data_IF_374600715869
#
_entry.id   IF_374600715869
#
_cell.length_a   1.000
_cell.length_b   1.000
_cell.length_c   1.000
_cell.angle_alpha   90.00
_cell.angle_beta   90.00
_cell.angle_gamma   90.00
#
_symmetry.space_group_name_H-M   'P 1'
#
loop_
_entity.id
_entity.type
_entity.pdbx_description
1 polymer ?
#
# COMPACT_ATOMS: atom_id res chain seq x y z
N UNK A 1 11.55 10.89 -10.88
CA UNK A 1 10.84 11.37 -9.75
C UNK A 1 10.80 11.26 -8.74
N UNK A 2 11.51 11.99 -7.90
CA UNK A 2 11.74 11.50 -6.17
C UNK A 2 10.10 11.18 -5.96
N UNK A 3 10.28 9.54 -5.06
CA UNK A 3 9.30 9.67 -3.87
C UNK A 3 8.82 10.68 -3.28
N UNK A 4 7.19 10.12 -3.36
CA UNK A 4 6.48 11.28 -2.45
C UNK A 4 5.21 10.99 -2.55
N UNK A 5 4.60 11.47 -1.29
CA UNK A 5 3.18 11.17 -0.92
C UNK A 5 2.20 12.34 -0.88
N UNK A 6 1.15 11.90 -1.58
CA UNK A 6 0.30 13.09 -1.41
C UNK A 6 -0.83 12.57 -0.40
N UNK A 7 -1.44 13.66 0.21
CA UNK A 7 -2.72 13.51 1.37
C UNK A 7 -3.95 14.32 0.40
N UNK A 8 -5.17 13.84 0.77
CA UNK A 8 -6.41 14.28 0.37
C UNK A 8 -7.25 14.58 1.23
N UNK A 9 -8.20 15.60 1.15
CA UNK A 9 -9.78 14.80 1.75
C UNK A 9 -10.38 15.37 0.46
N UNK A 10 -12.03 15.14 0.33
CA UNK A 10 -12.78 15.03 -0.08
C UNK A 10 -14.33 15.07 -0.04
N UNK A 11 -15.34 15.55 -0.91
CA UNK A 11 -16.82 15.48 -0.49
C UNK A 11 -16.93 16.31 1.10
N UNK A 12 -16.12 16.67 1.09
CA UNK A 12 -16.29 17.89 1.85
C UNK A 12 -15.79 17.22 3.48
N UNK A 13 -14.89 16.55 3.52
CA UNK A 13 -14.15 16.14 4.44
C UNK A 13 -14.55 14.31 4.85
N UNK A 14 -15.85 13.70 4.04
CA UNK A 14 -16.46 12.83 4.23
C UNK A 14 -15.24 11.86 3.61
N UNK A 15 -14.39 11.81 3.06
CA UNK A 15 -13.13 10.72 2.95
C UNK A 15 -12.21 11.43 3.03
N UNK A 16 -11.30 10.97 3.24
CA UNK A 16 -10.10 11.25 3.59
C UNK A 16 -9.13 10.19 2.45
N UNK A 17 -7.66 10.59 1.82
CA UNK A 17 -6.79 10.11 0.76
C UNK A 17 -5.48 10.27 0.79
N UNK A 18 -5.15 8.81 0.70
CA UNK A 18 -3.29 9.08 0.21
C UNK A 18 -3.28 8.46 -1.02
N UNK A 19 -2.00 9.12 -1.49
CA UNK A 19 -1.47 8.39 -2.44
C UNK A 19 0.09 8.89 -2.72
N UNK A 20 1.01 7.39 -3.58
CA UNK A 20 2.60 7.33 -3.18
C UNK A 20 2.68 6.90 -4.46
N UNK A 21 4.12 7.59 -4.64
CA UNK A 21 5.00 7.05 -5.86
C UNK A 21 5.94 6.63 -5.05
N UNK A 22 6.87 5.44 -4.87
CA UNK A 22 7.40 4.75 -4.12
C UNK A 22 8.46 3.87 -4.74
N UNK A 23 8.95 4.41 -6.10
CA UNK A 23 10.19 3.71 -7.06
C UNK A 23 11.35 3.65 -6.59
N UNK A 24 11.54 4.58 -6.03
CA UNK A 24 13.30 4.43 -5.53
C UNK A 24 12.84 3.75 -4.41
N UNK A 25 11.91 3.97 -3.31
CA UNK A 25 12.04 2.73 -2.34
C UNK A 25 11.91 1.97 -2.87
N UNK A 26 11.44 0.79 -3.40
CA UNK A 26 11.34 -0.37 -4.16
C UNK A 26 12.63 -0.84 -4.58
N UNK A 27 13.26 0.08 -5.27
CA UNK A 27 14.49 -0.34 -6.04
C UNK A 27 15.73 -0.25 -5.40
N UNK A 28 15.84 0.76 -3.72
CA UNK A 28 16.63 0.84 -2.90
C UNK A 28 16.32 -0.66 -2.40
N UNK A 29 15.49 -0.89 -1.97
CA UNK A 29 15.12 -2.30 -1.03
C UNK A 29 15.36 -3.62 -2.11
N UNK A 30 14.90 -3.45 -3.14
CA UNK A 30 15.14 -4.24 -3.92
C UNK A 30 17.12 -5.00 -4.31
N UNK A 31 17.27 -3.41 -4.69
CA UNK A 31 19.18 -3.77 -4.33
C UNK A 31 20.07 -4.27 -3.07
N UNK A 32 19.46 -3.84 -2.14
CA UNK A 32 20.22 -3.97 -0.94
C UNK A 32 19.56 -5.50 -0.56
N UNK A 33 18.15 -6.41 -0.69
CA UNK A 33 18.06 -7.49 -0.05
C UNK A 33 18.46 -8.31 -1.79
N UNK A 34 18.76 -8.14 -2.51
CA UNK A 34 18.81 -8.80 -3.76
C UNK A 34 17.81 -9.43 -4.12
N UNK A 35 16.32 -8.77 -4.05
CA UNK A 35 15.15 -9.86 -4.04
C UNK A 35 14.74 -9.80 -5.66
N UNK A 36 14.45 -11.04 -5.96
CA UNK A 36 13.67 -11.62 -7.39
C UNK A 36 12.94 -10.79 -7.47
N UNK A 37 12.19 -10.81 -8.82
CA UNK A 37 10.83 -10.29 -9.26
C UNK A 37 9.35 -10.10 -7.98
N UNK A 38 9.20 -11.21 -8.42
CA UNK A 38 8.15 -11.54 -7.23
C UNK A 38 8.09 -11.25 -5.77
N UNK A 39 9.75 -11.59 -5.34
CA UNK A 39 9.75 -10.24 -4.07
C UNK A 39 9.83 -9.28 -3.83
N UNK A 40 10.75 -8.75 -5.05
CA UNK A 40 10.61 -7.02 -4.66
C UNK A 40 8.73 -6.44 -5.31
N UNK A 41 8.23 -7.14 -6.17
CA UNK A 41 6.96 -7.27 -5.79
C UNK A 41 6.20 -6.91 -4.77
N UNK A 42 5.88 -8.53 -3.69
CA UNK A 42 5.62 -8.40 -2.98
C UNK A 42 5.92 -7.24 -1.69
N UNK A 43 7.06 -7.18 -1.50
CA UNK A 43 7.93 -6.46 -0.37
C UNK A 43 7.52 -4.44 -0.81
N UNK A 44 7.88 -4.59 -2.32
CA UNK A 44 7.38 -3.26 -2.62
C UNK A 44 6.11 -2.86 -3.20
N UNK A 45 5.10 -3.56 -2.30
CA UNK A 45 3.53 -3.26 -2.06
C UNK A 45 3.27 -2.91 -0.09
N UNK A 46 3.93 -3.87 0.12
CA UNK A 46 3.94 -3.64 1.26
C UNK A 46 4.71 -2.61 2.16
N UNK A 47 6.02 -2.14 1.34
CA UNK A 47 6.71 -0.80 1.63
C UNK A 47 5.87 0.09 1.28
N UNK A 48 5.30 0.66 0.06
CA UNK A 48 4.46 1.58 -0.10
C UNK A 48 3.19 1.52 0.57
N UNK A 49 2.79 0.09 1.33
CA UNK A 49 1.36 0.51 2.29
C UNK A 49 2.08 0.86 3.54
N UNK A 50 3.16 0.59 3.93
CA UNK A 50 3.94 0.93 5.11
C UNK A 50 4.47 2.50 5.11
N UNK A 51 4.47 3.26 3.98
CA UNK A 51 4.77 5.21 3.83
C UNK A 51 3.24 5.40 3.88
N UNK A 52 2.41 4.68 3.21
CA UNK A 52 1.11 5.21 3.28
C UNK A 52 0.69 5.03 4.87
N UNK A 53 0.54 4.00 5.49
CA UNK A 53 -0.25 4.12 6.74
C UNK A 53 1.02 4.94 7.99
N UNK A 54 2.25 5.14 7.37
CA UNK A 54 3.17 5.69 8.50
C UNK A 54 2.75 7.11 8.46
N UNK A 55 2.57 7.70 7.57
CA UNK A 55 1.66 8.71 6.94
C UNK A 55 0.84 9.19 7.69
N UNK A 56 0.00 8.33 7.98
CA UNK A 56 -1.08 8.36 8.82
C UNK A 56 -1.08 8.55 10.33
N UNK A 57 -0.14 8.21 11.15
CA UNK A 57 0.55 8.34 12.41
C UNK A 57 0.29 9.79 12.96
N UNK A 58 -0.14 10.12 14.28
CA UNK A 58 -0.28 11.06 14.68
C UNK A 58 1.07 11.53 15.42
N UNK A 59 1.79 11.75 15.95
CA UNK A 59 3.25 12.18 16.52
C UNK A 59 4.24 11.56 15.96
N UNK A 60 5.33 11.72 16.13
CA UNK A 60 6.86 12.09 15.55
C UNK A 60 7.37 10.67 15.99
N UNK A 61 6.79 10.23 17.10
CA UNK A 61 7.68 9.03 17.78
C UNK A 61 6.76 7.68 17.44
N UNK A 62 5.57 8.04 16.93
CA UNK A 62 4.65 6.71 16.22
C UNK A 62 5.44 5.79 15.37
N UNK A 63 5.66 4.37 16.09
CA UNK A 63 6.15 3.29 14.85
C UNK A 63 5.05 3.18 14.81
N UNK A 64 5.18 2.00 12.82
CA UNK A 64 4.41 1.01 12.50
C UNK A 64 4.72 -0.33 12.34
N UNK A 65 4.65 -1.38 12.45
CA UNK A 65 5.03 -2.61 11.95
C UNK A 65 3.62 -3.08 10.94
N UNK A 66 3.93 -3.75 9.96
CA UNK A 66 2.97 -4.42 9.23
C UNK A 66 4.46 -5.88 9.10
N UNK A 67 3.39 -7.13 9.43
CA UNK A 67 3.92 -8.38 8.93
C UNK A 67 3.30 -8.89 8.53
N UNK A 68 3.32 -9.86 6.98
CA UNK A 68 2.48 -10.81 6.24
C UNK A 68 3.29 -11.84 6.88
N UNK A 69 2.66 -12.95 7.34
CA UNK A 69 3.39 -14.55 7.37
C UNK A 69 2.26 -15.00 6.76
N UNK A 70 2.90 -15.63 5.76
CA UNK A 70 2.03 -16.97 4.26
C UNK A 70 2.65 -18.34 4.95
N UNK A 71 2.12 -18.85 4.25
CA UNK A 71 2.90 -20.59 3.98
C UNK A 71 3.35 -20.91 2.82
N UNK A 72 3.44 -19.56 1.90
CA UNK A 72 4.11 -19.78 0.33
C UNK A 72 5.71 -19.40 0.79
N UNK A 73 6.22 -19.83 -0.35
CA UNK A 73 7.98 -20.09 -0.55
C UNK A 73 8.53 -18.49 -0.23
N UNK A 74 7.93 -17.57 0.00
CA UNK A 74 8.63 -15.99 0.27
C UNK A 74 8.84 -16.38 1.58
N UNK A 75 7.92 -16.95 2.72
CA UNK A 75 7.64 -17.01 4.15
C UNK A 75 7.17 -15.93 4.04
N UNK A 76 7.92 -15.26 5.57
CA UNK A 76 7.57 -13.79 6.17
C UNK A 76 7.75 -12.64 5.42
N UNK A 77 7.20 -11.31 5.10
CA UNK A 77 7.58 -9.84 4.64
C UNK A 77 7.24 -9.27 6.09
N UNK A 78 7.90 -8.62 6.69
CA UNK A 78 8.20 -7.42 7.52
C UNK A 78 8.67 -6.12 7.02
N UNK A 79 7.97 -5.37 7.33
CA UNK A 79 8.10 -3.94 7.07
C UNK A 79 8.20 -2.79 8.12
N UNK A 80 8.59 -1.88 8.47
CA UNK A 80 8.47 -0.70 9.88
C UNK A 80 8.52 0.65 8.73
N UNK A 81 7.69 1.36 9.42
CA UNK A 81 7.52 2.97 9.12
C UNK A 81 7.17 3.62 10.55
N UNK A 82 7.63 4.91 9.97
CA UNK A 82 7.48 6.07 11.15
C UNK A 82 6.28 7.30 10.81
N UNK A 83 6.06 7.98 11.29
CA UNK A 83 5.35 9.34 10.64
C UNK A 83 5.59 9.96 9.63
N UNK A 84 7.00 9.86 9.83
CA UNK A 84 7.41 11.08 8.20
C UNK A 84 7.65 10.13 7.15
N UNK A 85 6.95 8.85 6.95
CA UNK A 85 6.83 7.95 6.04
C UNK A 85 8.36 7.55 5.58
N UNK A 86 9.35 7.55 6.52
CA UNK A 86 10.44 6.10 6.38
C UNK A 86 10.13 4.99 6.45
N UNK A 87 10.75 4.25 5.89
CA UNK A 87 10.17 2.49 6.01
C UNK A 87 11.35 2.30 5.48
N UNK A 88 11.57 0.68 6.23
CA UNK A 88 12.63 -0.40 5.86
C UNK A 88 11.68 -1.59 5.87
N UNK A 89 11.92 -2.35 5.60
CA UNK A 89 11.96 -3.90 5.56
C UNK A 89 12.61 -4.67 5.01
N UNK A 90 12.16 -6.20 5.01
CA UNK A 90 12.61 -7.32 4.15
C UNK A 90 11.67 -8.44 4.06
N UNK A 91 12.28 -9.26 3.08
CA UNK A 91 11.46 -10.51 3.07
C UNK A 91 11.78 -11.75 3.28
N UNK A 92 11.59 -13.15 4.40
CA UNK A 92 12.48 -14.28 4.32
C UNK A 92 13.47 -14.40 3.52
N UNK A 93 12.59 -14.94 2.53
CA UNK A 93 13.55 -15.50 0.92
C UNK A 93 13.15 -14.87 0.08
N UNK A 94 14.50 -13.81 -0.47
CA UNK A 94 14.72 -13.15 -1.31
C UNK A 94 14.45 -13.22 -3.09
N UNK A 95 14.97 -14.49 -3.01
CA UNK A 95 15.21 -15.10 -3.79
C UNK A 95 14.47 -15.98 -4.61
N UNK A 96 13.29 -16.05 -4.09
CA UNK A 96 12.21 -16.96 -4.56
C UNK A 96 11.61 -16.54 -6.06
N UNK A 97 11.76 -17.47 -6.82
CA UNK A 97 11.40 -17.56 -8.32
C UNK A 97 10.05 -17.97 -8.29
N UNK A 98 8.74 -17.78 -9.22
CA UNK A 98 8.03 -18.51 -9.23
C UNK A 98 7.25 -17.97 -10.72
N UNK A 99 6.70 -18.81 -11.65
CA UNK A 99 6.19 -18.93 -13.00
C UNK A 99 5.17 -17.47 -12.75
N UNK A 100 4.99 -16.85 -14.01
CA UNK A 100 4.21 -15.76 -14.12
C UNK A 100 2.77 -16.44 -14.22
N UNK A 101 1.73 -15.73 -13.52
CA UNK A 101 0.61 -16.03 -13.59
C UNK A 101 -0.55 -15.00 -14.33
N UNK A 102 -0.97 -15.57 -15.59
CA UNK A 102 -1.93 -14.75 -16.42
C UNK A 102 -1.34 -13.16 -16.86
N UNK A 103 0.20 -13.73 -16.84
CA UNK A 103 0.97 -12.47 -17.20
C UNK A 103 1.25 -11.65 -16.10
N UNK A 104 1.01 -12.03 -15.16
CA UNK A 104 1.66 -11.17 -13.85
C UNK A 104 2.66 -12.19 -13.28
N UNK A 105 3.47 -11.07 -12.16
CA UNK A 105 4.00 -11.77 -11.03
C UNK A 105 3.04 -12.95 -10.24
N UNK A 106 3.22 -13.61 -9.65
CA UNK A 106 2.06 -14.71 -8.99
C UNK A 106 2.44 -14.08 -7.84
N UNK A 107 2.08 -12.84 -6.90
CA UNK A 107 2.78 -12.90 -5.40
C UNK A 107 1.94 -12.85 -4.73
N UNK A 108 0.42 -13.19 -4.95
CA UNK A 108 -0.56 -14.49 -4.09
C UNK A 108 0.10 -15.94 -3.76
N UNK A 109 0.63 -16.59 -5.04
CA UNK A 109 1.39 -17.81 -4.50
C UNK A 109 2.65 -17.81 -3.95
N UNK A 110 3.37 -16.53 -4.30
CA UNK A 110 4.56 -16.51 -3.11
C UNK A 110 4.40 -16.34 -2.03
N UNK A 111 3.64 -15.34 -1.87
CA UNK A 111 3.14 -15.49 0.28
C UNK A 111 2.32 -16.61 0.57
N UNK A 112 0.83 -16.86 -0.37
CA UNK A 112 0.37 -18.37 0.00
C UNK A 112 -0.35 -18.02 1.35
N UNK A 113 -1.29 -19.09 2.30
CA UNK A 113 -2.18 -18.60 2.44
C UNK A 113 -1.61 -18.37 4.19
N UNK A 114 -1.97 -16.97 4.95
CA UNK A 114 -1.81 -17.02 6.27
C UNK A 114 -2.35 -15.40 6.80
N UNK A 115 -1.76 -14.57 7.72
CA UNK A 115 -2.12 -13.90 8.44
C UNK A 115 -1.62 -12.08 8.32
N UNK A 116 -1.74 -11.43 7.90
CA UNK A 116 -1.38 -10.45 8.24
C UNK A 116 -1.52 -9.41 9.90
N UNK A 117 -0.52 -8.81 10.41
CA UNK A 117 -0.26 -8.48 11.57
C UNK A 117 -0.09 -6.83 11.41
N UNK A 118 -1.01 -5.59 11.87
CA UNK A 118 -0.27 -4.41 12.22
C UNK A 118 -0.46 -3.86 13.45
N UNK A 119 1.24 -3.62 13.83
CA UNK A 119 1.40 -3.26 15.53
C UNK A 119 1.73 -1.85 14.79
N UNK A 120 1.37 -1.48 15.52
CA UNK A 120 1.36 0.57 15.76
C UNK A 120 1.50 0.74 17.33
N UNK A 121 2.82 1.43 17.30
CA UNK A 121 3.13 1.50 18.57
C UNK A 121 3.19 3.13 19.06
N UNK A 122 2.65 3.45 20.04
CA UNK A 122 1.83 5.01 19.75
C UNK A 122 2.78 5.89 20.99
N UNK A 123 3.43 5.15 21.90
CA UNK A 123 4.18 5.52 23.04
C UNK A 123 2.86 5.20 24.72
N UNK A 124 2.13 4.25 24.27
CA UNK A 124 1.41 3.52 24.79
C UNK A 124 2.22 2.33 25.86
N UNK A 125 1.42 1.83 27.08
CA UNK A 125 2.58 0.79 27.88
C UNK A 125 2.31 0.04 27.19
N UNK A 126 1.75 -0.92 26.15
CA UNK A 126 1.18 -1.48 25.48
C UNK A 126 1.21 -1.12 23.94
N UNK A 127 2.25 -1.50 22.65
CA UNK A 127 1.65 -1.17 21.53
C UNK A 127 0.10 -2.01 21.37
N UNK A 128 -0.72 -1.15 20.30
CA UNK A 128 -1.45 -1.89 19.32
C UNK A 128 -1.46 -2.75 17.94
N UNK A 129 -2.06 -3.58 18.66
CA UNK A 129 -1.74 -5.17 17.59
C UNK A 129 -3.32 -5.70 16.96
N UNK A 130 -3.21 -5.55 15.90
CA UNK A 130 -4.60 -5.80 15.10
C UNK A 130 -3.96 -7.32 13.92
N UNK A 131 -4.51 -7.93 13.66
CA UNK A 131 -4.50 -8.97 12.79
C UNK A 131 -5.59 -9.60 12.13
N UNK A 132 -5.59 -9.85 10.88
CA UNK A 132 -6.74 -10.77 10.23
C UNK A 132 -5.97 -11.57 9.10
N UNK A 133 -6.72 -12.63 8.49
CA UNK A 133 -6.50 -13.50 7.60
C UNK A 133 -5.93 -13.12 6.46
N UNK A 134 -4.73 -13.56 5.17
CA UNK A 134 -4.78 -13.14 3.80
C UNK A 134 -6.25 -13.57 3.46
N UNK A 135 -6.86 -12.59 2.96
CA UNK A 135 -7.85 -13.03 1.93
C UNK A 135 -7.74 -13.06 0.39
N UNK A 136 -6.50 -12.41 0.09
CA UNK A 136 -6.00 -13.11 -1.74
C UNK A 136 -4.52 -12.84 -1.58
N UNK A 137 -3.88 -12.85 -0.64
CA UNK A 137 -2.32 -12.53 -0.39
C UNK A 137 -1.64 -11.23 -1.46
N UNK A 138 -2.66 -10.52 -2.28
CA UNK A 138 -1.68 -9.84 -2.83
C UNK A 138 -1.94 -8.53 -2.19
N UNK A 139 -1.77 -8.93 -1.01
CA UNK A 139 -1.65 -7.40 0.29
C UNK A 139 -2.81 -6.25 -0.10
N UNK A 140 -2.91 -5.72 -1.37
CA UNK A 140 -3.49 -4.42 -0.96
C UNK A 140 -5.07 -5.06 -0.75
N UNK A 141 -5.49 -6.12 -1.07
CA UNK A 141 -6.59 -6.65 -0.78
C UNK A 141 -6.88 -7.17 0.56
N UNK A 142 -5.67 -7.65 1.49
CA UNK A 142 -5.88 -7.90 2.59
C UNK A 142 -5.63 -6.71 3.36
N UNK A 143 -5.08 -5.76 2.91
CA UNK A 143 -5.34 -4.50 4.18
C UNK A 143 -7.00 -3.79 3.78
N UNK A 144 -6.82 -3.75 2.44
CA UNK A 144 -8.48 -3.43 2.85
C UNK A 144 -9.41 -3.76 3.58
N UNK A 145 -9.36 -5.46 3.76
CA UNK A 145 -10.18 -6.58 4.82
C UNK A 145 -9.49 -5.98 5.94
N UNK A 146 -8.36 -5.71 6.10
CA UNK A 146 -7.98 -5.46 7.63
C UNK A 146 -8.12 -4.06 8.30
N UNK A 147 -8.46 -3.06 7.27
CA UNK A 147 -9.00 -1.89 7.98
C UNK A 147 -10.60 -2.03 8.09
N UNK A 148 -11.36 -3.22 7.53
CA UNK A 148 -12.80 -3.18 7.31
C UNK A 148 -13.01 -3.61 8.94
N UNK A 149 -12.30 -4.67 9.11
CA UNK A 149 -12.94 -6.00 9.91
C UNK A 149 -11.89 -5.41 11.35
N UNK A 150 -10.54 -4.74 11.21
CA UNK A 150 -9.89 -4.93 12.31
C UNK A 150 -9.90 -3.21 12.93
N UNK A 151 -10.07 -2.36 12.16
CA UNK A 151 -10.14 -1.23 12.41
C UNK A 151 -11.26 -0.64 12.34
N UNK A 152 -12.60 -1.12 11.55
CA UNK A 152 -13.47 -0.75 11.74
C UNK A 152 -13.87 0.62 10.53
N UNK A 153 -12.79 0.96 9.64
CA UNK A 153 -12.81 2.24 8.83
C UNK A 153 -12.98 1.35 7.43
N UNK A 154 -14.33 1.53 6.75
CA UNK A 154 -14.41 1.27 5.06
C UNK A 154 -13.24 1.95 4.42
N UNK A 155 -12.11 1.18 3.67
CA UNK A 155 -11.24 1.76 2.66
C UNK A 155 -11.20 1.07 1.62
N UNK A 156 -10.63 1.20 0.41
CA UNK A 156 -10.03 0.42 -0.43
C UNK A 156 -8.64 1.27 -0.65
N UNK A 157 -7.86 0.15 -0.92
CA UNK A 157 -6.21 -0.11 -1.02
C UNK A 157 -5.83 -0.45 -2.17
N UNK A 158 -5.37 0.03 -2.79
CA UNK A 158 -4.13 0.08 -4.49
C UNK A 158 -2.96 0.16 -4.25
N UNK A 159 -2.35 -0.89 -4.53
CA UNK A 159 -1.10 -1.04 -4.38
C UNK A 159 -0.37 -1.99 -6.23
N UNK A 160 0.64 -1.53 -6.22
CA UNK A 160 1.37 -1.72 -7.83
C UNK A 160 2.68 -1.55 -7.51
N UNK A 161 3.57 -2.74 -8.06
CA UNK A 161 4.92 -2.94 -8.48
C UNK A 161 4.96 -3.62 -9.90
N UNK A 162 5.93 -2.88 -11.13
CA UNK A 162 5.52 -2.94 -11.71
C UNK A 162 7.47 -3.09 -12.57
N UNK A 163 8.04 -4.51 -12.41
CA UNK A 163 9.41 -4.61 -13.23
C UNK A 163 9.45 -4.18 -14.40
N UNK A 164 11.01 -4.09 -14.76
CA UNK A 164 11.50 -4.68 -16.06
C UNK A 164 11.81 -5.80 -15.84
N UNK A 165 12.37 -6.38 -17.59
CA UNK A 165 12.69 -7.57 -17.61
C UNK A 165 14.40 -7.64 -17.51
N UNK A 166 15.19 -6.81 -17.16
CA UNK A 166 16.45 -6.57 -16.06
C UNK A 166 16.72 -6.96 -14.56
N UNK A 167 15.03 -7.25 -13.81
CA UNK A 167 14.97 -7.12 -12.45
C UNK A 167 15.19 -5.59 -12.15
N UNK A 168 14.81 -4.07 -12.56
CA UNK A 168 15.02 -3.36 -11.95
C UNK A 168 13.05 -2.92 -12.03
N UNK A 169 13.12 -2.01 -11.18
CA UNK A 169 11.38 -0.96 -10.83
C UNK A 169 11.26 -0.48 -11.63
N UNK A 170 10.42 -0.57 -12.77
CA UNK A 170 9.82 0.10 -13.41
C UNK A 170 9.50 1.40 -12.90
N UNK A 171 8.26 1.14 -11.87
CA UNK A 171 7.29 1.92 -11.40
C UNK A 171 6.62 1.15 -10.35
N UNK A 172 6.56 1.72 -9.36
CA UNK A 172 5.94 1.68 -7.89
C UNK A 172 5.20 2.88 -7.05
N UNK A 173 3.92 2.29 -6.55
CA UNK A 173 2.98 3.25 -5.75
C UNK A 173 1.63 2.93 -5.54
N UNK A 174 0.72 3.77 -4.65
CA UNK A 174 0.18 2.90 -4.33
C UNK A 174 -1.01 4.45 -4.10
N UNK A 175 -1.94 3.79 -3.39
CA UNK A 175 -3.78 4.46 -2.82
C UNK A 175 -3.96 3.76 -1.83
N UNK A 176 -4.68 4.45 -0.52
CA UNK A 176 -5.55 4.36 0.62
C UNK A 176 -6.55 5.65 0.42
N UNK A 177 -7.88 4.69 0.27
CA UNK A 177 -8.76 5.88 0.66
C UNK A 177 -9.56 5.48 1.57
N UNK A 178 -10.42 6.07 2.64
CA UNK A 178 -10.88 6.11 3.69
C UNK A 178 -12.43 7.00 3.48
N UNK A 179 -13.33 5.68 3.91
CA UNK A 179 -15.05 6.95 4.71
C UNK A 179 -14.59 7.04 5.93
N UNK A 180 -15.17 8.35 5.96
CA UNK A 180 -15.15 8.96 7.13
C UNK A 180 -16.77 8.28 8.04
N UNK A 181 -16.96 8.35 9.18
CA UNK A 181 -18.49 7.78 9.64
C UNK A 181 -19.40 8.04 9.31
N UNK A 182 -19.34 9.22 8.94
CA UNK A 182 -20.49 10.36 8.47
C UNK A 182 -20.65 10.46 6.87
N UNK A 183 -20.13 9.70 6.13
CA UNK A 183 -20.15 9.89 4.75
C UNK A 183 -21.07 9.20 4.69
N UNK A 184 -22.36 9.90 3.60
CA UNK A 184 -23.40 9.89 3.03
C UNK A 184 -23.07 8.50 2.19
N UNK A 185 -24.30 7.64 1.51
CA UNK A 185 -24.35 6.76 1.02
C UNK A 185 -23.98 7.31 -0.26
N UNK A 186 -24.72 8.77 -1.31
CA UNK A 186 -23.85 8.90 -2.37
C UNK A 186 -22.86 8.78 -2.64
N UNK A 187 -22.09 9.49 -2.21
CA UNK A 187 -20.37 9.41 -1.85
C UNK A 187 -19.53 8.35 -1.60
N UNK A 188 -20.58 7.48 -1.48
CA UNK A 188 -19.67 5.84 -1.14
C UNK A 188 -20.06 5.38 -2.70
N UNK A 189 -21.51 5.54 -2.74
CA UNK A 189 -21.62 4.92 -4.51
C UNK A 189 -20.52 5.35 -5.27
N UNK A 190 -20.61 6.80 -5.34
CA UNK A 190 -20.20 7.70 -6.67
C UNK A 190 -18.15 7.03 -6.38
N UNK A 191 -17.65 7.30 -5.12
CA UNK A 191 -15.94 6.58 -5.23
C UNK A 191 -15.99 4.95 -5.44
N UNK A 192 -17.32 3.95 -5.29
CA UNK A 192 -17.15 2.81 -5.54
C UNK A 192 -17.57 2.85 -7.42
N UNK A 193 -18.03 3.41 -8.22
CA UNK A 193 -17.89 3.55 -9.19
C UNK A 193 -16.93 4.07 -9.85
N UNK A 194 -16.09 4.82 -9.44
CA UNK A 194 -14.77 5.36 -9.40
C UNK A 194 -13.89 4.54 -9.41
N UNK A 195 -13.88 3.97 -8.47
CA UNK A 195 -13.04 2.88 -8.44
C UNK A 195 -13.01 1.27 -9.28
N UNK A 196 -14.58 1.03 -10.06
CA UNK A 196 -14.03 0.01 -11.03
C UNK A 196 -13.51 0.42 -12.41
N UNK A 197 -13.43 1.71 -12.39
CA UNK A 197 -13.04 2.42 -13.17
C UNK A 197 -11.55 2.16 -13.95
N UNK A 198 -10.86 2.21 -12.23
CA UNK A 198 -9.29 1.33 -12.11
C UNK A 198 -9.38 0.25 -12.24
N UNK A 199 -8.88 0.00 -13.90
CA UNK A 199 -8.22 -1.53 -13.80
C UNK A 199 -6.91 -1.78 -12.97
N UNK A 200 -6.01 -0.94 -12.79
CA UNK A 200 -5.03 -1.34 -12.48
C UNK A 200 -3.96 -0.36 -12.01
N UNK A 201 -3.27 0.07 -10.65
CA UNK A 201 -2.70 1.05 -9.86
C UNK A 201 -1.23 1.08 -11.19
N UNK A 202 -0.68 0.02 -11.55
CA UNK A 202 0.17 -0.22 -12.15
C UNK A 202 0.31 0.45 -13.50
N UNK A 203 -0.75 0.37 -14.36
CA UNK A 203 -1.10 0.61 -15.46
C UNK A 203 -1.14 2.37 -15.65
N UNK A 204 -1.46 2.62 -14.52
CA UNK A 204 -1.98 4.24 -14.33
C UNK A 204 -0.28 5.23 -14.14
N UNK A 205 0.76 4.26 -13.08
CA UNK A 205 1.66 4.74 -12.99
C UNK A 205 2.56 4.23 -14.07
N UNK A 206 2.31 3.44 -14.83
CA UNK A 206 3.31 3.44 -15.79
C UNK A 206 3.02 4.26 -17.18
N UNK A 207 1.57 5.12 -17.06
CA UNK A 207 1.34 6.38 -17.88
C UNK A 207 1.65 7.23 -17.40
N UNK A 208 2.64 7.29 -16.41
CA UNK A 208 3.31 8.51 -15.37
C UNK A 208 2.60 9.41 -14.48
N UNK A 209 1.29 8.98 -14.36
CA UNK A 209 0.23 9.41 -13.74
C UNK A 209 1.15 9.41 -12.04
N UNK A 210 0.95 10.93 -11.34
CA UNK A 210 1.33 11.45 -10.26
C UNK A 210 0.56 10.86 -9.11
N UNK A 211 1.46 11.02 -7.74
CA UNK A 211 0.20 10.76 -6.51
C UNK A 211 -1.11 11.58 -6.90
N UNK A 212 -1.03 12.90 -7.30
CA UNK A 212 -2.31 14.13 -7.61
C UNK A 212 -3.10 13.41 -8.51
N UNK A 213 -2.98 13.03 -9.66
CA UNK A 213 -3.44 12.27 -11.08
C UNK A 213 -3.85 11.14 -10.72
N UNK A 214 -3.02 10.10 -10.07
CA UNK A 214 -4.04 8.80 -9.04
C UNK A 214 -5.75 9.65 -8.18
N UNK A 215 -4.99 10.21 -7.32
CA UNK A 215 -6.05 11.14 -6.59
C UNK A 215 -7.15 11.77 -7.35
N UNK A 216 -7.07 12.48 -8.41
CA UNK A 216 -7.64 13.04 -8.88
C UNK A 216 -8.67 11.85 -9.86
N UNK A 217 -7.81 11.17 -10.82
CA UNK A 217 -8.41 9.83 -11.27
C UNK A 217 -9.47 9.54 -10.32
N UNK A 218 -9.45 9.00 -8.63
CA UNK A 218 -10.32 8.12 -8.21
C UNK A 218 -11.28 9.30 -7.77
N UNK A 219 -11.25 10.57 -7.18
CA UNK A 219 -12.10 11.05 -6.75
C UNK A 219 -12.31 12.62 -6.88
N UNK A 220 -11.37 13.03 -7.80
CA UNK A 220 -12.12 14.44 -8.95
C UNK A 220 -13.31 15.07 -8.94
N UNK A 221 -13.76 13.74 -9.02
CA UNK A 221 -15.82 14.16 -9.40
C UNK A 221 -15.76 14.31 -7.82
N UNK A 222 -15.40 14.57 -6.94
CA UNK A 222 -16.16 14.40 -5.37
C UNK A 222 -15.48 15.47 -4.80
N UNK A 223 -15.04 16.84 -5.38
CA UNK A 223 -14.72 18.08 -5.02
C UNK A 223 -13.40 17.60 -3.92
N UNK A 224 -12.24 17.18 -4.50
CA UNK A 224 -10.62 16.81 -3.81
C UNK A 224 -10.13 18.18 -3.28
N UNK A 225 -9.55 17.87 -2.59
CA UNK A 225 -8.81 19.18 -1.69
C UNK A 225 -7.43 18.20 -1.33
N UNK A 226 -6.22 18.96 -1.99
CA UNK A 226 -5.17 17.85 -2.08
C UNK A 226 -3.95 19.15 -0.81
N UNK A 227 -3.32 17.83 -0.01
CA UNK A 227 -2.16 18.23 0.75
C UNK A 227 -0.88 17.57 0.83
N UNK A 228 0.30 18.67 0.02
CA UNK A 228 1.01 17.80 -0.19
C UNK A 228 1.95 17.19 0.93
N UNK A 229 2.73 15.93 1.03
CA UNK A 229 3.66 15.63 2.23
C UNK A 229 4.84 15.22 1.59
N UNK A 230 5.61 16.26 2.21
CA UNK A 230 7.27 15.31 1.56
C UNK A 230 7.55 14.40 2.14
N UNK A 231 8.42 13.14 1.21
CA UNK A 231 8.89 12.14 2.00
C UNK A 231 10.19 12.63 1.55
N UNK A 232 11.35 12.85 2.14
CA UNK A 232 12.61 13.40 2.54
C UNK A 232 13.67 11.56 2.57
#
# INVERSE_FOLDING_TARGET
MKDYIVRATAAGGQVRAFAAVTKDIVEEARKHHETSPVATAALGRLLTAGALMGSMMKNETDMLTLQVRGDGPLGGITVTADSKANVKGYVEHPEVILPAKNGKLDVGGAVGIGLLQVIKDMGLKEPYVGQTILVSSEIAEDLTYYFANSEQVPSSVGLGVLMEKDNTVKTAGGFIIQMMPFAEEKTIAQIEENLKNVTSVTSLLEKGYTPENLLEELLGNTGLELSLIHIS
#
